data_IF_275917333932
#
_entry.id   IF_275917333932
#
_cell.length_a   1.000
_cell.length_b   1.000
_cell.length_c   1.000
_cell.angle_alpha   90.00
_cell.angle_beta   90.00
_cell.angle_gamma   90.00
#
_symmetry.space_group_name_H-M   'P 1'
#
loop_
_entity.id
_entity.type
_entity.pdbx_description
1 polymer ?
#
# COMPACT_ATOMS: atom_id res chain seq x y z
N UNK A 1 6.17 -56.60 -1.79
CA UNK A 1 5.17 -56.88 -0.87
C UNK A 1 5.61 -55.35 -0.25
N UNK A 2 4.58 -54.94 -0.24
CA UNK A 2 4.29 -53.31 -0.15
C UNK A 2 3.66 -53.17 1.33
N UNK A 3 4.54 -51.74 2.29
CA UNK A 3 3.79 -52.06 3.88
C UNK A 3 4.01 -50.36 3.83
N UNK A 4 2.83 -50.15 3.51
CA UNK A 4 2.28 -48.69 3.86
C UNK A 4 2.27 -48.20 5.07
N UNK A 5 3.38 -47.39 5.16
CA UNK A 5 3.33 -46.62 6.74
C UNK A 5 2.52 -45.27 6.46
N UNK A 6 1.12 -45.59 6.85
CA UNK A 6 0.04 -44.02 6.68
C UNK A 6 0.36 -43.48 7.48
N UNK A 7 0.61 -41.90 6.61
CA UNK A 7 1.05 -40.62 7.29
C UNK A 7 -0.22 -40.35 8.12
N UNK A 8 -0.59 -40.59 9.80
CA UNK A 8 -1.38 -40.23 10.03
C UNK A 8 -0.75 -40.22 11.94
N UNK A 9 0.37 -39.30 12.13
CA UNK A 9 1.04 -39.73 13.76
C UNK A 9 1.35 -37.58 13.53
N UNK A 10 0.87 -37.01 12.26
CA UNK A 10 1.65 -35.65 12.73
C UNK A 10 0.80 -33.91 12.93
N UNK A 11 -0.52 -34.74 13.19
CA UNK A 11 -1.96 -33.83 13.55
C UNK A 11 -2.64 -34.52 15.28
N UNK A 12 -1.70 -34.00 16.04
CA UNK A 12 -1.70 -33.89 17.38
C UNK A 12 -0.86 -32.80 18.09
N UNK A 13 -1.04 -31.65 17.81
CA UNK A 13 -0.79 -30.46 18.63
C UNK A 13 -2.21 -29.82 18.82
N UNK A 14 -2.89 -29.50 19.25
CA UNK A 14 -3.93 -28.55 20.06
C UNK A 14 -3.65 -26.91 19.06
N UNK A 15 -4.35 -26.71 17.90
CA UNK A 15 -4.17 -25.97 17.23
C UNK A 15 -5.67 -24.76 17.89
N UNK A 16 -5.54 -24.21 18.88
CA UNK A 16 -6.97 -23.27 19.15
C UNK A 16 -6.61 -22.10 17.76
N UNK A 17 -7.93 -22.68 17.36
CA UNK A 17 -8.30 -21.49 16.31
C UNK A 17 -8.15 -20.30 16.66
N UNK A 18 -7.12 -19.30 16.18
CA UNK A 18 -7.29 -18.08 17.05
C UNK A 18 -8.41 -17.50 16.20
N UNK A 19 -8.83 -16.30 17.28
CA UNK A 19 -10.44 -15.84 16.45
C UNK A 19 -10.19 -14.38 15.97
N UNK A 20 -10.34 -13.42 15.21
CA UNK A 20 -10.40 -12.39 15.24
C UNK A 20 -10.45 -11.50 15.99
N UNK A 21 -11.10 -11.59 16.96
CA UNK A 21 -11.06 -10.72 18.29
C UNK A 21 -10.33 -11.52 19.48
N UNK A 22 -10.28 -12.71 19.70
CA UNK A 22 -9.12 -13.20 20.40
C UNK A 22 -7.60 -12.49 20.36
N UNK A 23 -7.68 -12.76 19.04
CA UNK A 23 -6.06 -11.97 18.67
C UNK A 23 -5.97 -9.85 18.84
N UNK A 24 -6.83 -9.58 18.25
CA UNK A 24 -7.31 -8.03 18.59
C UNK A 24 -7.14 -7.57 20.46
N UNK A 25 -7.53 -8.88 21.19
CA UNK A 25 -7.53 -8.75 22.60
C UNK A 25 -6.66 -8.92 23.05
N UNK A 26 -5.34 -9.29 22.45
CA UNK A 26 -3.99 -10.11 22.74
C UNK A 26 -3.02 -8.66 22.40
N UNK A 27 -3.05 -8.23 21.44
CA UNK A 27 -2.53 -6.68 21.07
C UNK A 27 -2.86 -5.50 22.17
N UNK A 28 -4.16 -5.48 22.65
CA UNK A 28 -4.27 -4.41 23.07
C UNK A 28 -3.47 -4.16 24.63
N UNK A 29 -3.10 -3.05 24.81
CA UNK A 29 -2.17 -2.81 26.13
C UNK A 29 -0.81 -3.23 26.29
N UNK A 30 -0.40 -4.13 25.26
CA UNK A 30 0.84 -4.21 24.75
C UNK A 30 1.91 -3.35 24.62
N UNK A 31 3.34 -3.25 25.05
CA UNK A 31 4.15 -2.42 24.74
C UNK A 31 5.86 -2.80 23.97
N UNK A 32 5.44 -2.45 22.63
CA UNK A 32 6.57 -3.09 21.44
C UNK A 32 7.23 -1.81 21.52
N UNK A 33 8.77 -1.87 20.54
CA UNK A 33 9.34 -1.48 20.64
C UNK A 33 9.55 -1.26 18.84
N UNK A 34 9.75 -0.47 18.15
CA UNK A 34 9.73 -0.64 16.44
C UNK A 34 11.07 -0.05 16.37
N UNK A 35 11.41 -0.81 15.46
CA UNK A 35 12.97 -0.48 15.18
C UNK A 35 13.76 0.60 14.42
N UNK A 36 14.55 0.95 14.25
CA UNK A 36 15.16 2.38 13.82
C UNK A 36 15.32 2.02 12.27
N UNK A 37 14.03 2.11 11.60
CA UNK A 37 13.55 1.72 9.98
C UNK A 37 14.47 2.79 8.93
N UNK A 38 14.64 4.18 9.71
CA UNK A 38 15.34 5.19 9.00
C UNK A 38 17.01 4.63 8.62
N UNK A 39 17.32 3.94 10.04
CA UNK A 39 18.96 3.27 9.51
C UNK A 39 18.89 2.31 8.73
N UNK A 40 17.94 1.09 8.58
CA UNK A 40 17.94 0.70 7.64
C UNK A 40 18.00 0.90 5.71
N UNK A 41 17.53 2.03 5.76
CA UNK A 41 17.38 3.15 4.03
C UNK A 41 18.85 3.78 4.35
N UNK A 42 19.46 4.34 5.45
CA UNK A 42 20.19 5.37 5.21
C UNK A 42 21.07 5.36 4.22
N UNK A 43 21.55 4.66 3.48
CA UNK A 43 21.82 4.49 2.30
C UNK A 43 21.35 4.87 0.66
N UNK A 44 19.87 5.36 1.00
CA UNK A 44 18.81 5.87 0.10
C UNK A 44 18.87 6.93 0.07
N UNK A 45 18.95 7.85 -1.16
CA UNK A 45 18.79 9.00 -1.53
C UNK A 45 17.23 9.54 -0.85
N UNK A 46 17.81 10.94 -0.05
CA UNK A 46 16.50 11.73 0.39
C UNK A 46 16.22 13.29 -0.08
N UNK A 47 15.34 13.67 -0.74
CA UNK A 47 15.42 15.38 -0.78
C UNK A 47 13.57 15.61 -0.22
N UNK A 48 13.31 17.42 -0.78
CA UNK A 48 12.32 17.54 -0.98
C UNK A 48 12.80 18.34 -2.22
N UNK A 49 11.46 18.39 -3.45
CA UNK A 49 11.54 19.13 -4.26
C UNK A 49 11.16 20.59 -4.23
N UNK A 50 11.93 21.41 -5.06
CA UNK A 50 11.96 22.98 -4.97
C UNK A 50 10.58 23.01 -4.69
N UNK A 51 9.34 22.81 -5.52
CA UNK A 51 7.78 23.06 -5.72
C UNK A 51 7.41 22.12 -4.70
N UNK A 52 7.77 21.97 -3.67
CA UNK A 52 6.86 21.08 -2.76
C UNK A 52 5.55 21.76 -1.93
N UNK A 53 6.35 23.31 -1.36
CA UNK A 53 5.18 24.38 -0.84
C UNK A 53 4.42 24.58 -2.25
N UNK A 54 4.58 25.22 -3.08
CA UNK A 54 3.50 25.14 -4.43
C UNK A 54 2.95 24.13 -4.98
N UNK A 55 2.90 23.08 -4.77
CA UNK A 55 2.18 21.77 -4.54
C UNK A 55 0.90 21.52 -3.64
N UNK A 56 1.89 22.23 -2.59
CA UNK A 56 1.16 21.68 -1.09
C UNK A 56 -0.35 22.59 -1.34
N UNK A 57 0.05 24.06 -1.82
CA UNK A 57 -1.16 24.75 -1.96
C UNK A 57 -2.16 24.60 -3.03
N UNK A 58 -1.22 23.75 -3.95
CA UNK A 58 -2.50 23.52 -5.29
C UNK A 58 -3.49 22.24 -4.92
N UNK A 59 -2.67 21.29 -4.16
CA UNK A 59 -3.64 20.18 -3.40
C UNK A 59 -4.51 20.58 -2.33
N UNK A 60 -4.25 21.38 -1.38
CA UNK A 60 -4.92 22.16 -0.53
C UNK A 60 -6.14 22.55 -1.00
N UNK A 61 -6.02 23.77 -2.15
CA UNK A 61 -6.64 24.30 -2.79
C UNK A 61 -7.95 23.00 -3.51
N UNK A 62 -7.07 22.13 -4.40
CA UNK A 62 -7.97 21.29 -5.44
C UNK A 62 -8.93 20.33 -3.71
N UNK A 63 -8.63 19.69 -2.76
CA UNK A 63 -9.43 19.39 -2.06
C UNK A 63 -10.23 20.42 -1.13
N UNK A 64 -9.88 21.59 -0.65
CA UNK A 64 -11.17 22.39 -0.24
C UNK A 64 -12.07 22.28 -1.22
N UNK A 65 -11.80 22.72 -2.70
CA UNK A 65 -13.02 22.30 -3.73
C UNK A 65 -13.64 21.61 -3.71
N UNK A 66 -13.51 20.29 -3.40
CA UNK A 66 -13.33 19.01 -3.93
C UNK A 66 -14.95 18.40 -2.87
N UNK A 67 -14.26 19.02 -1.36
CA UNK A 67 -14.95 18.86 0.03
C UNK A 67 -15.90 20.16 0.72
N UNK A 68 -16.02 21.44 -0.56
CA UNK A 68 -16.40 22.68 -0.18
C UNK A 68 -17.66 23.01 0.32
N UNK A 69 -18.36 21.55 0.11
CA UNK A 69 -20.00 21.41 0.77
C UNK A 69 -20.42 20.27 1.15
N UNK A 70 -21.24 20.16 2.25
CA UNK A 70 -22.24 19.30 3.16
C UNK A 70 -22.48 18.15 2.13
N UNK A 71 -22.79 18.83 0.94
CA UNK A 71 -23.60 18.42 -0.37
C UNK A 71 -22.48 16.91 -0.86
N UNK A 72 -21.21 17.57 -1.26
CA UNK A 72 -20.67 17.07 -1.78
C UNK A 72 -19.84 15.91 -0.96
N UNK A 73 -19.28 16.34 0.18
CA UNK A 73 -19.09 15.36 1.35
C UNK A 73 -19.81 14.37 1.36
N UNK A 74 -21.29 14.09 0.81
CA UNK A 74 -22.05 13.10 1.40
C UNK A 74 -22.30 12.32 0.01
N UNK A 75 -21.83 12.91 -1.38
CA UNK A 75 -22.04 12.29 -2.35
C UNK A 75 -20.97 11.75 -2.74
N UNK A 76 -19.36 11.86 -1.94
CA UNK A 76 -18.37 11.38 -2.13
C UNK A 76 -18.47 9.88 -1.35
N UNK A 77 -19.12 8.97 -1.85
CA UNK A 77 -18.62 7.14 -1.80
C UNK A 77 -17.91 6.74 -2.26
N UNK A 78 -16.65 6.99 -1.46
CA UNK A 78 -15.65 5.81 -1.94
C UNK A 78 -15.72 4.71 -1.12
N UNK A 79 -14.78 3.88 -1.90
CA UNK A 79 -14.06 2.60 -1.53
C UNK A 79 -13.05 2.17 -0.42
N UNK A 80 -13.04 2.97 0.53
CA UNK A 80 -12.49 3.26 1.88
C UNK A 80 -13.42 3.03 2.85
N UNK A 81 -12.66 2.25 4.01
CA UNK A 81 -13.74 2.10 4.87
C UNK A 81 -13.09 3.29 6.49
N UNK A 82 -12.28 4.17 5.72
CA UNK A 82 -11.95 5.62 6.58
C UNK A 82 -12.64 6.43 6.32
N UNK A 83 -13.64 6.14 5.26
CA UNK A 83 -14.88 7.72 4.83
C UNK A 83 -16.18 7.37 3.92
N UNK A 84 -16.02 5.80 3.83
CA UNK A 84 -17.32 5.73 3.41
C UNK A 84 -18.01 4.56 3.75
N UNK A 85 -19.32 4.21 4.36
CA UNK A 85 -19.86 2.49 4.20
C UNK A 85 -19.65 2.05 2.87
N UNK A 86 -19.43 2.44 1.43
CA UNK A 86 -19.64 1.44 0.84
C UNK A 86 -19.11 0.65 0.91
N UNK A 87 -17.73 0.10 1.21
CA UNK A 87 -17.29 -1.07 1.92
C UNK A 87 -17.95 -2.17 1.80
N UNK A 88 -19.00 -1.73 3.05
CA UNK A 88 -20.01 -3.17 3.22
C UNK A 88 -20.94 -3.46 2.25
N UNK A 89 -21.24 -2.95 1.44
CA UNK A 89 -22.17 -3.16 0.30
C UNK A 89 -21.33 -3.31 -1.04
N UNK A 90 -21.28 -4.59 -1.61
CA UNK A 90 -20.03 -5.18 -2.79
C UNK A 90 -20.75 -4.56 -3.80
N UNK A 91 -22.40 -4.58 -4.32
CA UNK A 91 -22.75 -4.03 -5.42
C UNK A 91 -22.06 -2.24 -5.70
N UNK A 92 -22.81 -1.47 -4.63
CA UNK A 92 -22.35 -0.38 -4.88
C UNK A 92 -20.93 0.00 -5.15
N UNK A 93 -19.82 -0.39 -3.65
CA UNK A 93 -18.38 -1.01 -4.78
C UNK A 93 -17.89 -1.53 -6.39
N UNK A 94 -18.78 -2.41 -6.23
CA UNK A 94 -18.31 -2.95 -7.62
C UNK A 94 -18.51 -1.82 -8.88
N UNK A 95 -19.87 -1.38 -8.24
CA UNK A 95 -20.39 -0.11 -9.84
C UNK A 95 -19.11 0.74 -9.93
N UNK A 96 -18.97 1.40 -8.10
CA UNK A 96 -17.90 2.55 -8.33
C UNK A 96 -17.09 1.92 -8.32
N UNK A 97 -16.04 1.07 -8.76
CA UNK A 97 -14.78 0.80 -9.02
C UNK A 97 -14.62 0.52 -10.58
N UNK A 98 -15.52 -0.26 -11.26
CA UNK A 98 -16.13 -0.15 -12.25
C UNK A 98 -15.97 1.27 -13.85
N UNK A 99 -17.22 1.95 -12.95
CA UNK A 99 -16.76 3.20 -13.31
C UNK A 99 -15.59 4.04 -13.38
N UNK A 100 -15.15 4.07 -12.58
CA UNK A 100 -13.24 4.60 -11.76
C UNK A 100 -12.83 4.18 -13.14
N UNK A 101 -12.74 2.18 -13.78
CA UNK A 101 -11.79 1.79 -14.50
C UNK A 101 -12.20 2.19 -15.99
N UNK A 102 -13.61 2.17 -16.34
CA UNK A 102 -13.57 2.65 -17.48
C UNK A 102 -13.36 4.08 -17.55
N UNK A 103 -13.28 5.16 -17.32
CA UNK A 103 -12.95 6.42 -16.52
C UNK A 103 -11.57 6.27 -17.33
N UNK A 104 -10.76 6.08 -16.39
CA UNK A 104 -9.39 5.83 -16.51
C UNK A 104 -8.97 5.36 -17.83
N UNK A 105 -9.79 4.21 -17.80
CA UNK A 105 -9.16 3.73 -19.90
C UNK A 105 -9.49 4.82 -20.84
N UNK A 106 -10.59 5.13 -20.58
CA UNK A 106 -11.18 5.95 -21.27
C UNK A 106 -9.88 7.47 -21.35
N UNK A 107 -9.55 7.88 -20.17
CA UNK A 107 -9.01 9.04 -20.33
C UNK A 107 -7.28 9.20 -20.57
N UNK A 108 -6.77 7.35 -20.82
CA UNK A 108 -5.70 7.36 -21.03
C UNK A 108 -6.03 6.83 -22.73
N UNK A 109 -6.40 6.69 -23.61
CA UNK A 109 -6.76 6.44 -24.95
C UNK A 109 -7.24 7.82 -25.35
N UNK A 110 -8.18 8.13 -24.87
CA UNK A 110 -8.89 9.84 -25.89
C UNK A 110 -7.36 10.93 -25.26
N UNK A 111 -7.42 11.43 -26.31
CA UNK A 111 -6.24 12.75 -26.54
C UNK A 111 -7.16 14.03 -25.55
N UNK A 112 -6.38 15.04 -26.32
CA UNK A 112 -6.56 16.32 -25.34
C UNK A 112 -8.58 17.00 -25.46
N UNK A 113 -9.45 16.15 -26.01
CA UNK A 113 -10.31 16.76 -26.29
C UNK A 113 -11.46 15.40 -25.99
N UNK A 114 -11.25 14.12 -24.97
CA UNK A 114 -12.45 13.58 -24.87
C UNK A 114 -13.20 13.98 -23.94
N UNK A 115 -14.29 14.27 -23.82
CA UNK A 115 -15.36 14.26 -23.72
C UNK A 115 -16.11 12.83 -22.58
N UNK A 116 -15.82 13.00 -21.13
CA UNK A 116 -15.89 12.04 -20.62
C UNK A 116 -17.18 11.84 -19.50
N UNK A 117 -17.73 13.14 -19.28
CA UNK A 117 -19.08 13.42 -18.61
C UNK A 117 -19.87 12.29 -18.89
N UNK A 118 -20.42 11.74 -20.03
CA UNK A 118 -20.87 10.28 -20.23
C UNK A 118 -20.49 9.16 -19.63
N UNK A 119 -19.70 8.82 -18.35
CA UNK A 119 -18.62 7.98 -17.98
C UNK A 119 -18.85 8.04 -16.26
N UNK A 120 -18.38 9.35 -15.96
CA UNK A 120 -18.71 9.61 -14.74
C UNK A 120 -18.70 11.19 -14.87
N UNK A 121 -19.52 11.53 -13.51
CA UNK A 121 -19.58 13.18 -12.75
C UNK A 121 -19.19 13.27 -11.75
N UNK A 122 -18.53 12.22 -11.29
CA UNK A 122 -18.42 11.79 -9.73
C UNK A 122 -16.83 12.81 -9.66
N UNK A 123 -16.65 13.21 -9.24
CA UNK A 123 -15.28 14.00 -9.10
C UNK A 123 -13.96 13.33 -8.40
N UNK A 124 -14.34 12.53 -7.74
CA UNK A 124 -13.41 11.37 -7.62
C UNK A 124 -12.36 10.68 -8.73
N UNK A 125 -13.43 10.29 -9.20
CA UNK A 125 -12.94 9.74 -10.60
C UNK A 125 -13.05 10.88 -11.79
N UNK A 126 -13.26 11.73 -11.89
CA UNK A 126 -13.12 12.95 -12.60
C UNK A 126 -11.91 13.71 -12.59
N UNK A 127 -11.40 13.57 -11.38
CA UNK A 127 -10.13 14.27 -10.87
C UNK A 127 -8.84 13.22 -11.37
N UNK A 128 -8.89 12.17 -12.12
CA UNK A 128 -8.27 11.43 -12.85
C UNK A 128 -7.60 11.96 -14.26
N UNK A 129 -8.92 12.90 -14.51
CA UNK A 129 -8.79 13.26 -16.42
C UNK A 129 -7.51 14.31 -16.67
N UNK A 130 -7.48 14.98 -15.80
CA UNK A 130 -6.03 15.56 -15.79
C UNK A 130 -4.62 14.51 -16.00
N UNK A 131 -4.65 13.81 -15.06
CA UNK A 131 -3.54 12.44 -15.63
C UNK A 131 -3.64 11.52 -16.24
N UNK A 132 -4.76 11.44 -16.55
CA UNK A 132 -4.95 10.22 -17.70
C UNK A 132 -4.66 10.95 -19.31
N UNK A 133 -4.56 12.65 -19.14
CA UNK A 133 -4.44 13.16 -20.02
C UNK A 133 -3.03 13.21 -20.77
N UNK A 134 -2.32 14.04 -19.18
CA UNK A 134 -1.29 13.81 -19.08
C UNK A 134 -0.24 12.63 -19.49
N UNK A 135 -0.86 11.40 -19.01
CA UNK A 135 0.01 10.46 -19.44
C UNK A 135 -0.46 9.88 -20.57
N UNK A 136 -1.62 10.32 -21.19
CA UNK A 136 -1.66 9.71 -23.05
C UNK A 136 -0.77 10.81 -23.65
N UNK A 137 -0.45 11.71 -23.44
CA UNK A 137 0.23 12.55 -24.13
C UNK A 137 1.67 12.62 -24.25
N UNK A 138 2.34 11.75 -22.86
CA UNK A 138 3.85 11.48 -23.11
C UNK A 138 4.09 10.15 -23.11
N UNK A 139 3.34 9.27 -23.28
CA UNK A 139 3.63 8.03 -23.05
C UNK A 139 3.30 7.23 -24.48
N UNK A 140 3.55 6.35 -24.78
CA UNK A 140 3.07 5.21 -26.41
C UNK A 140 2.41 4.41 -25.20
N UNK A 141 1.40 3.11 -26.67
CA UNK A 141 0.65 2.66 -26.27
C UNK A 141 0.43 1.72 -25.45
N UNK A 142 2.09 0.86 -25.17
CA UNK A 142 2.63 0.13 -24.74
C UNK A 142 2.52 0.32 -23.11
N UNK A 143 3.02 1.07 -22.90
CA UNK A 143 3.20 2.48 -21.50
C UNK A 143 1.90 2.56 -20.70
N UNK A 144 0.78 2.92 -21.49
CA UNK A 144 -0.33 3.45 -21.36
C UNK A 144 -1.18 1.82 -21.19
N UNK A 145 -0.77 0.36 -21.30
CA UNK A 145 -1.32 -0.67 -21.03
C UNK A 145 -0.56 -1.13 -20.07
N UNK A 146 0.60 -0.90 -20.36
CA UNK A 146 0.93 -1.43 -19.08
C UNK A 146 0.39 -0.58 -17.39
N UNK A 147 0.56 0.26 -17.46
CA UNK A 147 0.09 1.45 -16.61
C UNK A 147 -1.32 0.77 -16.11
N UNK A 148 -2.45 0.59 -17.21
CA UNK A 148 -3.88 0.32 -17.07
C UNK A 148 -4.11 -1.19 -16.51
N UNK A 149 -2.77 -1.75 -17.02
CA UNK A 149 -3.09 -3.10 -16.36
C UNK A 149 -2.68 -3.38 -15.06
N UNK A 150 -1.41 -2.41 -14.13
CA UNK A 150 -1.31 -2.07 -13.14
C UNK A 150 -2.36 -1.40 -12.27
N UNK A 151 -3.49 -0.93 -12.76
CA UNK A 151 -4.34 -0.27 -11.68
C UNK A 151 -5.80 -1.53 -11.84
N UNK A 152 -6.02 -1.45 -12.93
CA UNK A 152 -7.03 -2.92 -12.86
C UNK A 152 -6.36 -3.73 -11.87
N UNK A 153 -5.37 -4.64 -11.69
CA UNK A 153 -4.78 -5.01 -10.75
C UNK A 153 -4.91 -4.77 -9.50
N UNK A 154 -4.50 -3.51 -8.74
CA UNK A 154 -4.91 -2.67 -7.66
C UNK A 154 -6.59 -2.97 -7.44
N UNK A 155 -7.27 -2.50 -8.53
CA UNK A 155 -9.01 -2.48 -8.47
C UNK A 155 -9.39 -3.37 -8.14
N UNK A 156 -9.06 -4.91 -8.70
CA UNK A 156 -9.04 -6.19 -8.59
C UNK A 156 -8.60 -6.33 -6.82
N UNK A 157 -7.79 -5.95 -6.65
CA UNK A 157 -6.90 -6.79 -5.23
C UNK A 157 -7.17 -5.88 -4.06
N UNK A 158 -7.93 -4.74 -4.37
CA UNK A 158 -9.14 -3.84 -2.86
C UNK A 158 -10.57 -4.53 -3.08
N UNK A 159 -10.89 -5.28 -4.47
CA UNK A 159 -12.35 -5.73 -4.09
C UNK A 159 -12.17 -7.42 -3.21
N UNK A 160 -10.86 -7.92 -3.74
CA UNK A 160 -10.25 -9.40 -2.76
C UNK A 160 -10.03 -9.22 -1.88
N UNK A 161 -9.57 -7.64 -0.75
CA UNK A 161 -9.49 -7.45 0.52
C UNK A 161 -11.04 -6.78 1.25
N UNK A 162 -11.89 -6.46 0.22
CA UNK A 162 -13.19 -6.05 0.59
C UNK A 162 -13.65 -7.31 0.95
N UNK A 163 -13.71 -8.62 -0.03
CA UNK A 163 -14.70 -9.65 0.06
C UNK A 163 -14.23 -10.11 1.55
N UNK A 164 -12.50 -10.68 1.75
CA UNK A 164 -12.11 -10.61 2.72
C UNK A 164 -12.29 -10.64 4.70
N UNK A 165 -12.24 -9.09 4.37
CA UNK A 165 -12.91 -8.04 6.07
C UNK A 165 -14.97 -8.49 5.78
N UNK A 166 -15.45 -8.77 4.44
CA UNK A 166 -16.92 -9.20 4.64
C UNK A 166 -17.06 -10.25 5.44
N UNK A 167 -16.04 -11.33 4.75
CA UNK A 167 -16.20 -12.76 5.48
C UNK A 167 -15.91 -12.89 7.04
N UNK A 168 -14.62 -11.84 7.29
CA UNK A 168 -13.98 -11.96 8.45
C UNK A 168 -13.26 -13.24 8.80
N UNK A 169 -12.37 -13.40 7.42
CA UNK A 169 -11.61 -14.37 7.02
C UNK A 169 -9.90 -14.15 7.72
N UNK A 170 -9.81 -14.83 9.08
CA UNK A 170 -8.39 -14.24 9.40
C UNK A 170 -7.73 -14.50 7.64
N UNK A 171 -6.31 -14.31 7.44
CA UNK A 171 -5.61 -14.06 6.11
C UNK A 171 -4.36 -14.94 6.71
N UNK A 172 -3.50 -15.98 6.08
CA UNK A 172 -2.19 -16.20 6.36
C UNK A 172 -1.59 -15.30 5.99
N UNK A 173 -0.07 -14.91 6.64
CA UNK A 173 0.86 -13.83 5.94
C UNK A 173 1.43 -13.85 4.67
N UNK A 174 1.47 -14.93 3.94
CA UNK A 174 1.39 -15.21 3.14
C UNK A 174 0.77 -15.02 1.82
N UNK A 175 -0.78 -14.80 2.10
CA UNK A 175 -1.74 -14.54 1.69
C UNK A 175 -2.04 -13.04 1.35
N UNK A 176 -1.72 -12.81 2.71
CA UNK A 176 -1.72 -10.90 3.15
C UNK A 176 -0.61 -10.39 1.98
N UNK A 177 0.71 -10.78 2.00
CA UNK A 177 1.54 -10.21 1.44
C UNK A 177 1.55 -10.23 0.25
N UNK A 178 0.92 -11.35 -0.61
CA UNK A 178 0.85 -11.53 -2.00
C UNK A 178 -0.48 -10.56 -2.23
N UNK A 179 -1.63 -10.40 -1.30
CA UNK A 179 -2.63 -9.40 -1.69
C UNK A 179 -2.16 -7.73 -1.62
N UNK A 180 -1.44 -7.82 -0.67
CA UNK A 180 -0.58 -6.29 -0.19
C UNK A 180 0.20 -5.65 -0.81
N UNK A 181 1.26 -6.68 -2.18
CA UNK A 181 2.07 -6.06 -2.69
C UNK A 181 0.85 -5.14 -4.36
N UNK A 182 -0.62 -5.34 -3.93
CA UNK A 182 -0.81 -4.93 -5.36
C UNK A 182 -2.07 -3.31 -4.32
N UNK A 183 -1.99 -4.28 -3.23
CA UNK A 183 -3.34 -2.91 -2.86
C UNK A 183 -2.34 -2.10 -1.97
N UNK A 184 -1.25 -2.19 -2.00
CA UNK A 184 0.11 -1.43 -1.71
C UNK A 184 0.17 -0.21 -2.89
N UNK A 185 -0.57 -0.62 -3.51
CA UNK A 185 -0.30 0.39 -4.82
C UNK A 185 1.46 -0.05 -5.50
N UNK A 186 1.96 -0.94 -5.28
CA UNK A 186 3.63 -0.94 -5.46
C UNK A 186 3.68 -0.95 -7.30
N UNK A 187 2.89 -1.55 -7.87
CA UNK A 187 2.57 -1.42 -9.27
C UNK A 187 2.59 0.92 -9.68
N UNK A 188 1.61 1.05 -9.34
CA UNK A 188 1.58 2.79 -9.83
C UNK A 188 2.21 3.41 -8.81
N UNK A 189 3.13 2.71 -7.66
CA UNK A 189 3.46 4.26 -6.50
C UNK A 189 5.04 3.46 -5.82
N UNK A 190 5.09 2.24 -6.20
CA UNK A 190 6.38 1.24 -5.76
C UNK A 190 6.63 1.41 -4.05
N UNK A 191 6.71 0.02 -3.28
CA UNK A 191 7.35 -0.24 -2.01
C UNK A 191 6.95 0.82 -0.92
N UNK A 192 5.87 1.07 -0.44
CA UNK A 192 5.44 1.58 0.49
C UNK A 192 5.00 0.43 1.96
N UNK A 193 4.61 -0.19 1.43
CA UNK A 193 3.61 -1.26 2.31
C UNK A 193 4.06 -2.23 3.40
N UNK A 194 5.53 -2.59 3.30
CA UNK A 194 6.06 -2.74 4.87
C UNK A 194 6.23 -1.93 6.05
N UNK A 195 6.70 -1.19 5.50
CA UNK A 195 7.07 0.37 6.48
C UNK A 195 5.64 1.08 6.54
N UNK A 196 4.66 1.01 5.87
CA UNK A 196 3.26 1.33 6.57
C UNK A 196 2.74 -0.11 7.67
N UNK A 197 3.10 -1.68 7.58
CA UNK A 197 2.06 -2.19 8.43
C UNK A 197 3.54 -2.25 9.83
N UNK A 198 4.39 -1.60 9.71
CA UNK A 198 5.12 -1.69 11.16
C UNK A 198 4.44 0.04 11.93
N UNK A 199 4.89 1.04 10.81
CA UNK A 199 4.43 2.48 11.67
C UNK A 199 3.21 2.39 11.93
N UNK A 200 1.85 1.75 11.33
CA UNK A 200 -0.10 2.01 11.35
C UNK A 200 -0.01 1.00 12.41
N UNK A 201 0.67 0.07 13.01
CA UNK A 201 0.28 -1.11 14.03
C UNK A 201 -0.81 -0.41 15.01
N UNK A 202 -0.36 0.56 15.89
CA UNK A 202 -1.15 1.23 16.45
C UNK A 202 -2.31 1.71 16.38
N UNK A 203 -2.08 2.66 14.93
CA UNK A 203 -3.83 3.11 14.82
C UNK A 203 -4.26 1.66 14.23
N UNK A 204 -4.23 1.04 13.60
CA UNK A 204 -4.82 -0.11 13.28
C UNK A 204 -5.18 -1.08 14.47
N UNK A 205 -4.90 -1.34 15.47
CA UNK A 205 -5.40 -2.03 16.66
C UNK A 205 -6.48 -0.79 17.31
N UNK A 206 -6.21 -0.15 17.07
CA UNK A 206 -6.99 1.50 17.64
C UNK A 206 -8.35 1.22 16.92
N UNK A 207 -8.50 0.96 16.06
CA UNK A 207 -9.81 0.93 14.66
C UNK A 207 -9.80 -0.82 14.82
N UNK A 208 -9.44 -1.65 15.42
CA UNK A 208 -9.57 -3.11 15.37
C UNK A 208 -9.24 -3.68 13.72
N UNK A 209 -8.39 -3.28 12.99
CA UNK A 209 -7.84 -4.29 11.86
C UNK A 209 -6.77 -4.47 11.80
N UNK A 210 -7.21 -5.81 11.71
CA UNK A 210 -6.34 -6.49 12.59
C UNK A 210 -5.64 -7.44 10.97
N UNK A 211 -6.49 -6.63 9.93
CA UNK A 211 -5.57 -7.55 8.42
C UNK A 211 -4.32 -7.20 8.44
N UNK A 212 -3.22 -6.67 8.88
CA UNK A 212 -2.78 -6.28 8.67
C UNK A 212 -1.07 -7.33 9.03
N UNK A 213 0.53 -6.99 8.53
CA UNK A 213 1.13 -8.12 8.79
C UNK A 213 1.68 -8.43 10.20
N UNK A 214 1.36 -7.36 11.33
CA UNK A 214 2.02 -7.91 12.30
C UNK A 214 1.07 -8.34 13.44
N UNK A 215 -0.49 -8.37 13.38
CA UNK A 215 -1.21 -9.10 13.46
C UNK A 215 -1.53 -10.65 13.41
N UNK A 216 -1.00 -10.59 11.95
CA UNK A 216 -1.20 -12.13 11.34
C UNK A 216 0.10 -12.82 11.56
N UNK A 217 1.25 -12.60 12.00
CA UNK A 217 2.48 -13.06 12.31
C UNK A 217 2.54 -13.66 13.75
N UNK A 218 1.57 -12.64 14.74
CA UNK A 218 1.44 -13.07 16.16
C UNK A 218 1.07 -14.66 16.33
N UNK A 219 0.04 -15.03 16.04
CA UNK A 219 0.11 -17.03 15.85
C UNK A 219 1.78 -17.91 15.51
N UNK A 220 2.73 -17.20 14.57
CA UNK A 220 3.47 -17.96 14.54
C UNK A 220 4.80 -17.71 15.08
N UNK A 221 4.44 -16.22 15.46
CA UNK A 221 5.80 -15.61 15.95
C UNK A 221 6.01 -15.88 17.89
N UNK A 222 4.59 -16.12 18.26
CA UNK A 222 4.18 -15.96 19.85
C UNK A 222 4.39 -14.90 21.02
N UNK A 223 4.82 -13.59 20.04
CA UNK A 223 4.37 -12.45 20.53
C UNK A 223 4.31 -11.15 19.46
N UNK A 224 3.82 -9.98 20.18
CA UNK A 224 3.66 -8.94 18.95
C UNK A 224 4.90 -8.22 19.39
N UNK A 225 6.32 -8.47 20.33
CA UNK A 225 7.42 -7.86 19.39
C UNK A 225 8.47 -9.16 18.76
N UNK A 226 7.68 -10.19 18.57
CA UNK A 226 8.65 -11.10 18.22
C UNK A 226 7.87 -10.87 16.78
N UNK A 227 6.90 -10.56 16.22
CA UNK A 227 5.73 -10.12 15.31
C UNK A 227 6.61 -8.87 14.43
N UNK A 228 6.76 -7.63 15.05
CA UNK A 228 7.70 -6.35 14.92
C UNK A 228 9.00 -6.99 14.27
N UNK A 229 9.60 -7.63 14.79
CA UNK A 229 10.70 -8.21 14.59
C UNK A 229 10.88 -9.51 13.37
N UNK A 230 9.99 -9.76 13.15
CA UNK A 230 9.68 -10.42 11.82
C UNK A 230 9.56 -10.02 10.69
N UNK A 231 8.40 -8.72 11.01
CA UNK A 231 7.81 -7.94 9.66
C UNK A 231 9.41 -7.28 9.57
N UNK A 232 10.26 -6.85 10.66
CA UNK A 232 11.57 -5.93 10.00
C UNK A 232 12.45 -6.36 9.39
N UNK A 233 12.98 -8.38 9.93
CA UNK A 233 13.37 -8.61 9.02
C UNK A 233 12.63 -8.99 7.29
N UNK A 234 11.86 -9.10 7.30
CA UNK A 234 11.02 -9.13 5.86
C UNK A 234 11.60 -7.44 5.52
N UNK A 235 11.65 -6.78 5.49
CA UNK A 235 11.47 -5.23 5.29
C UNK A 235 13.01 -5.13 4.87
N UNK A 236 13.93 -5.92 5.80
CA UNK A 236 15.44 -6.15 5.86
C UNK A 236 15.51 -6.59 4.32
N UNK A 237 15.07 -7.73 4.00
CA UNK A 237 15.30 -8.80 3.06
C UNK A 237 14.74 -8.04 1.22
N UNK A 238 13.69 -7.52 1.69
CA UNK A 238 13.16 -6.50 0.72
C UNK A 238 13.98 -5.40 -0.09
N UNK A 239 14.75 -4.91 1.29
CA UNK A 239 15.64 -3.75 0.90
C UNK A 239 16.83 -4.40 0.02
N UNK A 240 17.25 -5.37 0.89
CA UNK A 240 18.28 -6.27 -0.01
C UNK A 240 18.50 -6.79 -1.49
N UNK A 241 17.01 -7.29 -1.53
CA UNK A 241 16.99 -7.49 -2.84
C UNK A 241 16.82 -6.61 -4.19
N UNK A 242 16.27 -5.32 -3.52
CA UNK A 242 16.07 -4.06 -4.27
C UNK A 242 17.60 -3.90 -4.65
N UNK A 243 18.40 -4.01 -3.68
CA UNK A 243 19.51 -3.37 -3.72
C UNK A 243 20.18 -4.33 -4.88
N UNK A 244 20.36 -5.87 -4.93
CA UNK A 244 20.60 -6.87 -5.59
C UNK A 244 20.37 -6.52 -6.75
N UNK A 245 19.01 -6.56 -7.15
CA UNK A 245 18.32 -6.43 -8.13
C UNK A 245 18.95 -4.50 -9.24
N UNK A 246 19.13 -3.62 -8.44
CA UNK A 246 19.65 -2.47 -9.06
C UNK A 246 21.35 -3.17 -9.67
N UNK A 247 22.18 -3.87 -8.79
CA UNK A 247 23.06 -3.92 -9.60
C UNK A 247 23.23 -4.73 -10.29
N UNK A 248 22.28 -5.76 -10.58
CA UNK A 248 22.16 -6.91 -11.58
C UNK A 248 21.35 -5.78 -12.86
N UNK A 249 20.91 -4.92 -12.96
CA UNK A 249 20.58 -4.89 -13.53
C UNK A 249 21.22 -3.17 -14.54
N UNK A 250 21.87 -2.84 -13.89
CA UNK A 250 22.81 -1.97 -14.47
C UNK A 250 24.06 -2.22 -14.13
N UNK A 251 24.62 -4.01 -14.02
CA UNK A 251 25.67 -4.28 -15.01
C UNK A 251 25.18 -4.90 -15.96
N UNK A 252 24.07 -5.26 -16.21
CA UNK A 252 23.94 -5.91 -17.41
C UNK A 252 23.65 -4.97 -19.17
N UNK A 253 23.18 -3.42 -18.28
CA UNK A 253 23.05 -2.24 -19.40
C UNK A 253 24.10 -1.20 -19.26
N UNK A 254 25.31 -1.88 -19.15
CA UNK A 254 26.80 -1.21 -18.82
C UNK A 254 27.12 -0.54 -20.03
N UNK A 255 26.85 -1.08 -21.21
CA UNK A 255 27.12 -0.55 -22.44
C UNK A 255 26.23 0.32 -23.03
N UNK A 256 25.17 0.49 -22.37
CA UNK A 256 24.49 1.19 -23.27
C UNK A 256 24.18 3.11 -22.01
N UNK A 257 25.06 3.72 -22.61
CA UNK A 257 24.69 5.27 -21.40
C UNK A 257 23.89 5.69 -21.22
N UNK A 258 22.75 5.75 -22.45
CA UNK A 258 21.25 6.10 -22.05
C UNK A 258 20.04 5.57 -21.19
N UNK A 259 20.27 4.36 -21.97
CA UNK A 259 19.31 3.14 -20.68
C UNK A 259 20.18 3.51 -18.93
N UNK A 260 21.07 2.99 -19.10
CA UNK A 260 21.77 3.24 -17.89
C UNK A 260 21.59 4.40 -17.19
N UNK A 261 21.14 6.12 -17.81
CA UNK A 261 20.80 6.85 -16.80
C UNK A 261 19.16 6.72 -16.48
N UNK A 262 18.56 6.02 -17.81
CA UNK A 262 17.40 6.10 -17.24
C UNK A 262 16.43 5.35 -16.32
N UNK A 263 17.28 4.03 -15.95
CA UNK A 263 17.21 3.20 -15.36
C UNK A 263 18.11 3.79 -13.76
N UNK A 264 18.83 4.32 -14.07
CA UNK A 264 18.93 4.84 -12.30
C UNK A 264 18.03 6.28 -12.19
N UNK A 265 17.33 6.66 -12.99
CA UNK A 265 16.67 7.72 -12.66
C UNK A 265 15.33 7.14 -11.96
N UNK A 266 14.57 5.80 -12.82
CA UNK A 266 13.64 5.14 -12.38
C UNK A 266 14.21 4.29 -11.30
N UNK A 267 15.20 3.59 -10.67
CA UNK A 267 15.86 3.21 -9.28
C UNK A 267 16.06 4.14 -8.22
N UNK A 268 16.43 5.36 -8.61
CA UNK A 268 16.48 6.05 -7.73
C UNK A 268 14.65 6.93 -7.47
N UNK A 269 13.94 7.42 -8.27
CA UNK A 269 12.46 7.54 -7.65
C UNK A 269 12.54 6.75 -6.81
N UNK A 270 12.59 5.32 -7.18
CA UNK A 270 11.83 4.18 -6.28
C UNK A 270 12.11 4.39 -4.86
N UNK A 271 13.57 4.52 -4.64
CA UNK A 271 14.27 4.84 -3.35
C UNK A 271 13.88 5.78 -3.00
N UNK A 272 13.57 7.25 -3.47
CA UNK A 272 12.94 8.39 -3.16
C UNK A 272 11.72 8.35 -2.45
N UNK A 273 10.93 7.35 -3.23
CA UNK A 273 9.69 7.19 -2.64
C UNK A 273 9.65 6.45 -1.08
N UNK A 274 10.69 4.99 -1.17
CA UNK A 274 11.08 4.50 0.23
C UNK A 274 11.02 6.11 1.20
N UNK A 275 12.27 6.55 1.31
CA UNK A 275 12.86 7.83 2.35
C UNK A 275 11.72 8.29 2.22
N UNK A 276 10.73 9.24 1.34
CA UNK A 276 10.05 9.89 1.48
C UNK A 276 8.62 9.58 2.14
N UNK A 277 8.16 8.11 2.15
CA UNK A 277 6.95 7.80 2.74
C UNK A 277 7.44 6.98 4.09
N UNK A 278 8.49 6.64 4.19
CA UNK A 278 8.75 6.90 6.19
C UNK A 278 9.31 8.37 6.71
N UNK A 279 9.85 9.03 6.19
CA UNK A 279 9.86 10.53 6.92
C UNK A 279 8.19 11.45 7.18
N UNK A 280 7.38 10.85 5.93
CA UNK A 280 5.72 11.34 5.80
C UNK A 280 5.29 10.98 7.07
N UNK A 281 5.49 9.47 7.13
CA UNK A 281 4.95 8.75 8.53
C UNK A 281 5.73 8.56 9.56
N UNK A 282 6.26 9.22 10.00
CA UNK A 282 7.43 10.33 11.18
C UNK A 282 7.13 11.26 11.50
N UNK A 283 6.59 12.24 10.61
CA UNK A 283 6.47 13.59 10.60
C UNK A 283 4.23 13.82 10.67
N UNK A 284 3.76 12.95 10.08
CA UNK A 284 2.41 13.07 10.25
C UNK A 284 1.93 12.71 11.16
N UNK A 285 0.39 13.41 11.89
CA UNK A 285 -0.30 12.72 12.52
C UNK A 285 -1.02 11.60 12.96
N UNK A 286 -1.14 10.81 11.63
CA UNK A 286 -1.65 9.91 10.80
C UNK A 286 -1.26 8.39 11.96
N UNK A 287 -0.02 8.82 12.33
CA UNK A 287 0.09 7.16 12.94
C UNK A 287 0.48 7.36 14.56
N UNK A 288 0.06 8.40 14.41
CA UNK A 288 0.45 9.04 16.16
C UNK A 288 1.67 8.94 16.75
N UNK A 289 2.85 8.87 16.02
CA UNK A 289 4.02 8.55 16.30
C UNK A 289 5.18 9.92 17.17
N UNK A 290 4.68 10.91 17.20
CA UNK A 290 5.13 11.84 18.16
C UNK A 290 6.56 12.33 17.51
N UNK A 291 7.09 11.82 16.85
CA UNK A 291 8.47 11.64 16.63
C UNK A 291 8.91 11.92 15.26
N UNK A 292 10.23 12.45 15.13
CA UNK A 292 10.51 13.02 13.77
C UNK A 292 11.74 11.73 13.24
N UNK A 293 12.63 11.11 14.34
CA UNK A 293 13.44 10.36 14.30
C UNK A 293 12.81 8.86 14.70
N UNK A 294 13.37 7.99 14.47
CA UNK A 294 13.34 6.44 14.88
C UNK A 294 14.98 6.20 15.57
N UNK A 295 15.77 6.64 15.75
CA UNK A 295 16.86 6.68 16.35
C UNK A 295 16.71 6.23 18.13
N UNK A 296 17.78 4.53 18.26
CA UNK A 296 17.20 4.25 19.21
C UNK A 296 15.93 3.25 19.38
N UNK A 297 15.01 3.52 18.19
CA UNK A 297 13.83 2.82 18.25
C UNK A 297 12.68 3.61 18.69
N UNK A 298 11.57 3.13 18.90
CA UNK A 298 10.11 4.09 19.00
C UNK A 298 9.57 2.79 20.07
N UNK A 299 9.13 3.36 21.26
CA UNK A 299 9.02 2.39 22.26
C UNK A 299 7.11 3.08 22.21
N UNK A 300 5.94 1.80 22.12
CA UNK A 300 4.86 2.44 22.04
C UNK A 300 3.84 1.54 22.61
N UNK A 301 2.62 1.92 22.94
CA UNK A 301 1.16 1.36 23.53
C UNK A 301 0.31 0.65 22.46
N UNK A 302 0.23 -0.63 22.45
CA UNK A 302 -1.22 -0.65 21.25
C UNK A 302 -2.33 -0.70 22.08
#
# INVERSE_FOLDING_TARGET
MSVSMTVSSLESSVGLKVTRDGLLASLKGTNVVLPNLQSMMKHYPTAVHPEAETLHEDVQKSLDDLFSSRENARRLQIDSQEFSSMIHNISSSSKFRQETLRYIEASLSGGDHADLSHISTNPLITGFGPIGMAISNNTNERQQKAFLQGLRKYVKMTMEEQMSQIEGRLLSPSDYLRRRMYTGAVLPTLAIHETNDILSIKKEVEQGQIDSLIPLLVPETGSVQSAVDRASDILRASIRRFDLAEKIILGQYSKNPKLQADLRLYIDSCKYACTANLNWSLASSRYKLGRTSMEGGVSITL
#
